data_IF_328073309508
#
_entry.id   IF_328073309508
#
_cell.length_a   1.000
_cell.length_b   1.000
_cell.length_c   1.000
_cell.angle_alpha   90.00
_cell.angle_beta   90.00
_cell.angle_gamma   90.00
#
_symmetry.space_group_name_H-M   'P 1'
#
loop_
_entity.id
_entity.type
_entity.pdbx_description
1 polymer ?
#
# COMPACT_ATOMS: atom_id res chain seq x y z
N UNK A 1 1.37 24.41 28.65
CA UNK A 1 0.56 23.97 27.48
C UNK A 1 2.17 22.75 26.70
N UNK A 2 1.43 21.63 27.31
CA UNK A 2 2.80 20.78 26.68
C UNK A 2 2.48 20.71 24.82
N UNK A 3 2.91 21.47 24.07
CA UNK A 3 3.22 21.46 22.60
C UNK A 3 3.01 19.90 22.07
N UNK A 4 2.27 19.41 20.93
CA UNK A 4 2.33 17.79 20.67
C UNK A 4 3.52 17.67 19.35
N UNK A 5 4.51 16.64 19.70
CA UNK A 5 5.35 15.88 18.94
C UNK A 5 4.74 16.18 17.51
N UNK A 6 5.78 16.21 16.34
CA UNK A 6 5.52 16.46 15.10
C UNK A 6 4.48 14.76 14.81
N UNK A 7 5.10 13.66 15.42
CA UNK A 7 4.71 12.21 14.93
C UNK A 7 3.07 12.43 15.89
N UNK A 8 2.82 12.98 17.28
CA UNK A 8 1.38 13.09 17.83
C UNK A 8 0.40 14.58 16.91
N UNK A 9 1.07 15.12 16.44
CA UNK A 9 0.59 15.81 15.36
C UNK A 9 -0.46 15.11 14.21
N UNK A 10 0.37 14.43 13.48
CA UNK A 10 0.00 13.40 12.36
C UNK A 10 -0.49 12.37 13.20
N UNK A 11 -0.83 11.51 13.87
CA UNK A 11 -1.57 10.98 14.62
C UNK A 11 -2.70 11.55 14.62
N UNK A 12 -2.68 12.22 15.67
CA UNK A 12 -4.12 12.95 15.72
C UNK A 12 -4.54 13.32 14.22
N UNK A 13 -4.27 14.47 13.48
CA UNK A 13 -5.21 14.21 12.29
C UNK A 13 -5.25 12.94 11.39
N UNK A 14 -4.97 11.88 11.43
CA UNK A 14 -5.24 10.88 11.11
C UNK A 14 -6.03 10.13 11.55
N UNK A 15 -6.39 10.23 12.90
CA UNK A 15 -7.71 9.64 13.48
C UNK A 15 -8.66 10.70 13.26
N UNK A 16 -8.68 11.54 12.94
CA UNK A 16 -9.38 13.00 12.88
C UNK A 16 -10.20 12.44 11.28
N UNK A 17 -9.28 12.48 10.94
CA UNK A 17 -9.78 11.65 9.45
C UNK A 17 -10.04 10.49 9.24
N UNK A 18 -10.02 9.49 9.83
CA UNK A 18 -10.58 8.54 9.96
C UNK A 18 -11.89 8.25 10.60
N UNK A 19 -12.43 9.34 11.58
CA UNK A 19 -13.71 9.39 11.90
C UNK A 19 -14.60 10.22 11.70
N UNK A 20 -14.19 11.09 10.57
CA UNK A 20 -14.59 11.88 9.67
C UNK A 20 -15.15 11.14 8.25
N UNK A 21 -14.50 10.29 7.83
CA UNK A 21 -14.61 9.19 6.77
C UNK A 21 -15.61 8.02 7.36
N UNK A 22 -15.05 7.53 8.52
CA UNK A 22 -16.66 6.48 9.20
C UNK A 22 -17.86 7.18 9.35
N UNK A 23 -17.87 8.62 9.78
CA UNK A 23 -19.37 9.55 10.37
C UNK A 23 -19.98 9.81 8.35
N UNK A 24 -19.11 9.75 7.46
CA UNK A 24 -19.80 10.30 6.43
C UNK A 24 -20.45 9.13 5.06
N UNK A 25 -19.99 8.03 5.48
CA UNK A 25 -19.84 6.75 4.66
C UNK A 25 -21.02 5.74 5.56
N UNK A 26 -21.32 4.72 4.22
CA UNK A 26 -22.24 4.30 4.60
C UNK A 26 -21.66 2.30 5.10
N UNK A 27 -20.78 2.12 3.71
CA UNK A 27 -19.86 0.86 3.98
C UNK A 27 -18.56 1.31 3.88
N UNK A 28 -18.14 1.35 4.57
CA UNK A 28 -16.11 2.00 4.57
C UNK A 28 -15.55 0.55 4.42
N UNK A 29 -14.35 0.85 4.08
CA UNK A 29 -13.27 -0.47 3.96
C UNK A 29 -11.84 0.13 3.95
N UNK A 30 -11.09 -1.13 4.88
CA UNK A 30 -9.69 -0.21 4.77
C UNK A 30 -8.54 -1.11 3.57
N UNK A 31 -8.13 -0.56 2.98
CA UNK A 31 -7.22 -1.39 2.08
C UNK A 31 -6.03 -2.38 2.85
N UNK A 32 -5.76 -3.08 2.99
CA UNK A 32 -4.88 -3.69 3.40
C UNK A 32 -3.50 -4.67 2.61
N UNK A 33 -2.81 -3.39 2.26
CA UNK A 33 -1.86 -4.48 1.44
C UNK A 33 -0.67 -5.50 1.91
N UNK A 34 -0.82 -5.04 3.21
CA UNK A 34 0.20 -5.79 4.35
C UNK A 34 1.47 -5.19 4.47
N UNK A 35 1.70 -3.79 3.76
CA UNK A 35 2.79 -2.78 3.56
C UNK A 35 3.10 -2.19 5.25
N UNK A 36 4.26 -1.37 5.21
CA UNK A 36 4.37 -0.94 6.14
C UNK A 36 3.65 0.12 6.46
N UNK A 37 2.76 0.87 4.98
CA UNK A 37 1.94 1.85 5.49
C UNK A 37 0.84 1.34 5.85
N UNK A 38 0.24 0.32 5.35
CA UNK A 38 -1.32 -0.34 6.04
C UNK A 38 -1.06 -0.79 6.98
N UNK A 39 0.19 -1.04 8.12
CA UNK A 39 0.65 -1.47 8.76
C UNK A 39 -0.04 -0.56 10.03
N UNK A 40 0.65 0.67 9.39
CA UNK A 40 0.42 1.95 10.46
C UNK A 40 -0.78 2.37 9.48
N UNK A 41 -1.26 2.26 9.27
CA UNK A 41 -2.59 2.98 9.41
C UNK A 41 -3.69 1.75 9.94
N UNK A 42 -3.24 1.09 10.12
CA UNK A 42 -4.51 -0.54 10.73
C UNK A 42 -4.07 -0.19 12.17
N UNK A 43 -2.96 0.68 12.69
CA UNK A 43 -2.98 0.76 13.97
C UNK A 43 -3.69 2.20 14.57
N UNK A 44 -3.25 3.07 13.36
CA UNK A 44 -4.22 4.59 13.79
C UNK A 44 -5.70 4.03 13.89
N UNK A 45 -6.31 3.52 12.55
CA UNK A 45 -7.62 2.77 12.96
C UNK A 45 -8.09 1.95 14.17
N UNK A 46 -7.54 0.96 14.81
CA UNK A 46 -7.40 0.83 16.34
C UNK A 46 -7.19 2.05 17.61
N UNK A 47 -6.74 2.69 17.07
CA UNK A 47 -6.62 4.29 18.14
C UNK A 47 -7.99 5.14 18.16
N UNK A 48 -8.23 5.05 16.48
CA UNK A 48 -9.19 6.20 16.36
C UNK A 48 -10.79 5.58 16.96
N UNK A 49 -10.80 4.27 16.77
CA UNK A 49 -12.31 3.46 17.32
C UNK A 49 -11.73 2.82 18.69
N UNK A 50 -10.83 2.92 19.72
CA UNK A 50 -10.51 2.52 20.92
C UNK A 50 -11.88 3.16 22.06
N UNK A 51 -12.73 2.36 22.99
CA UNK A 51 -11.83 0.55 22.91
C UNK A 51 -12.98 0.04 22.30
N UNK A 52 -13.89 -0.14 21.18
CA UNK A 52 -14.22 -0.74 19.92
C UNK A 52 -13.36 -0.93 18.96
N UNK A 53 -13.64 -2.02 18.30
CA UNK A 53 -12.54 -2.36 17.10
C UNK A 53 -13.28 -1.02 15.75
N UNK A 54 -12.79 -0.92 14.62
CA UNK A 54 -12.70 -0.42 13.53
C UNK A 54 -14.03 -0.85 12.74
N UNK A 55 -14.88 0.41 12.75
CA UNK A 55 -16.45 -0.03 12.07
C UNK A 55 -16.02 -0.18 10.62
N UNK A 56 -15.41 -1.15 9.90
CA UNK A 56 -14.91 -1.61 8.68
C UNK A 56 -14.52 -2.77 8.85
N UNK A 57 -14.44 -3.43 7.57
CA UNK A 57 -13.60 -4.46 7.28
C UNK A 57 -12.44 -4.44 6.49
N UNK A 58 -11.22 -5.19 6.65
CA UNK A 58 -10.22 -4.91 5.85
C UNK A 58 -10.19 -5.85 4.82
N UNK A 59 -9.99 -4.95 3.58
CA UNK A 59 -10.00 -5.33 2.30
C UNK A 59 -8.58 -5.68 1.84
N UNK A 60 -7.99 -6.92 1.20
CA UNK A 60 -6.86 -7.85 0.56
C UNK A 60 -7.26 -8.23 -1.24
N UNK A 61 -6.80 -7.17 -1.77
CA UNK A 61 -6.83 -7.97 -2.71
C UNK A 61 -5.29 -8.91 -3.58
N UNK A 62 -6.07 -9.82 -3.79
CA UNK A 62 -4.78 -10.84 -3.81
C UNK A 62 -4.21 -10.96 -4.86
N UNK A 63 -3.43 -10.70 -5.77
CA UNK A 63 -2.84 -10.62 -7.02
C UNK A 63 -2.11 -12.86 -6.79
N UNK A 64 -1.95 -13.21 -6.22
CA UNK A 64 -1.62 -14.48 -5.96
C UNK A 64 -0.52 -14.81 -6.17
N UNK A 65 0.63 -13.35 -6.52
CA UNK A 65 1.92 -13.63 -6.75
C UNK A 65 2.58 -12.52 -5.95
N UNK A 66 2.50 -12.83 -4.29
CA UNK A 66 2.85 -11.98 -3.50
C UNK A 66 4.08 -13.08 -2.91
N UNK A 67 4.67 -12.42 -1.93
CA UNK A 67 6.05 -13.72 -0.82
C UNK A 67 5.56 -14.23 -0.11
N UNK A 68 6.30 -15.34 0.39
CA UNK A 68 5.27 -16.71 1.08
C UNK A 68 5.21 -15.49 2.61
N UNK A 69 6.27 -14.83 3.09
CA UNK A 69 6.37 -14.38 3.92
C UNK A 69 5.20 -13.23 4.44
N UNK A 70 4.69 -12.47 3.60
CA UNK A 70 3.52 -11.88 3.12
C UNK A 70 2.41 -12.96 3.51
N UNK A 71 1.94 -13.41 2.85
CA UNK A 71 0.77 -14.60 3.38
C UNK A 71 0.75 -15.00 4.59
N UNK A 72 1.82 -15.29 5.15
CA UNK A 72 1.63 -15.72 6.75
C UNK A 72 1.45 -14.39 7.51
N UNK A 73 2.18 -13.36 7.13
CA UNK A 73 2.10 -12.61 7.69
C UNK A 73 0.96 -11.82 7.81
N UNK A 74 -0.30 -11.67 7.08
CA UNK A 74 -1.35 -11.61 6.87
C UNK A 74 -2.72 -12.30 7.64
N UNK A 75 -2.19 -13.86 7.49
CA UNK A 75 -2.82 -14.77 8.06
C UNK A 75 -3.12 -14.77 9.72
N UNK A 76 -1.67 -13.92 10.10
CA UNK A 76 -1.51 -14.05 11.55
C UNK A 76 -2.18 -12.56 12.10
N UNK A 77 -2.37 -11.31 11.24
CA UNK A 77 -2.34 -10.47 11.88
C UNK A 77 -3.66 -10.22 12.14
N UNK A 78 -4.58 -10.80 11.11
CA UNK A 78 -5.90 -10.71 10.92
C UNK A 78 -6.62 -12.05 12.08
N UNK A 79 -6.03 -12.80 12.52
CA UNK A 79 -6.12 -13.52 13.21
C UNK A 79 -6.29 -12.50 15.17
N UNK A 80 -5.12 -12.24 15.01
CA UNK A 80 -5.05 -11.95 16.34
C UNK A 80 -5.60 -10.44 16.73
N UNK A 81 -5.94 -9.69 15.60
CA UNK A 81 -6.96 -8.64 15.99
C UNK A 81 -8.58 -9.11 15.77
N UNK A 82 -8.45 -9.73 15.47
CA UNK A 82 -9.65 -10.29 15.40
C UNK A 82 -10.62 -9.56 14.90
N UNK A 83 -10.09 -9.35 13.23
CA UNK A 83 -11.00 -8.25 12.57
C UNK A 83 -11.00 -9.28 11.56
N UNK A 84 -12.50 -8.54 10.92
CA UNK A 84 -12.54 -9.16 9.63
C UNK A 84 -11.50 -8.90 8.14
N UNK A 85 -10.89 -10.06 7.84
CA UNK A 85 -10.38 -9.76 6.35
C UNK A 85 -10.88 -10.68 5.18
N UNK A 86 -11.66 -9.67 4.53
CA UNK A 86 -11.72 -10.18 3.08
C UNK A 86 -10.94 -10.03 2.10
N UNK A 87 -10.76 -11.15 1.10
CA UNK A 87 -9.64 -11.27 0.52
C UNK A 87 -10.65 -11.68 -1.04
N UNK A 88 -9.78 -10.95 -2.26
CA UNK A 88 -10.27 -11.03 -3.19
C UNK A 88 -9.29 -10.94 -4.54
N UNK A 89 -9.64 -12.19 -5.09
CA UNK A 89 -8.80 -12.45 -6.51
C UNK A 89 -9.79 -11.74 -7.64
N UNK A 90 -8.95 -11.64 -8.35
CA UNK A 90 -10.21 -11.70 -9.52
C UNK A 90 -10.26 -12.46 -10.20
N UNK A 91 -11.27 -13.08 -10.78
CA UNK A 91 -11.52 -14.48 -11.22
C UNK A 91 -11.14 -14.61 -12.94
N UNK A 92 -11.42 -13.48 -13.62
CA UNK A 92 -10.54 -13.61 -14.61
C UNK A 92 -9.21 -13.64 -15.18
N UNK A 93 -8.83 -13.33 -13.92
CA UNK A 93 -6.92 -13.34 -13.92
C UNK A 93 -6.70 -14.83 -13.42
N UNK A 94 -7.50 -15.34 -12.71
CA UNK A 94 -7.23 -16.47 -12.49
C UNK A 94 -7.14 -17.49 -13.33
N UNK A 95 -8.27 -17.70 -14.56
CA UNK A 95 -8.51 -17.98 -15.23
C UNK A 95 -7.88 -18.16 -16.36
N UNK A 96 -7.77 -16.71 -17.20
CA UNK A 96 -6.18 -16.26 -18.05
C UNK A 96 -4.79 -16.80 -17.41
N UNK A 97 -4.60 -17.01 -16.33
CA UNK A 97 -3.18 -17.17 -16.20
C UNK A 97 -2.20 -16.17 -15.97
N UNK A 98 -3.18 -14.97 -16.09
CA UNK A 98 -2.13 -13.78 -15.69
C UNK A 98 -0.64 -13.32 -14.58
N UNK A 99 0.10 -13.53 -15.45
CA UNK A 99 1.41 -13.51 -14.51
C UNK A 99 2.31 -12.47 -15.25
N UNK A 100 3.04 -12.05 -14.31
CA UNK A 100 4.22 -10.90 -14.36
C UNK A 100 4.89 -11.57 -15.52
N UNK A 101 5.29 -12.42 -15.36
CA UNK A 101 6.33 -12.99 -16.76
C UNK A 101 6.04 -13.19 -18.17
N UNK A 102 5.12 -13.71 -18.67
CA UNK A 102 4.25 -13.98 -19.74
C UNK A 102 3.51 -12.71 -20.38
N UNK A 103 2.94 -11.82 -19.41
CA UNK A 103 2.13 -10.65 -19.77
C UNK A 103 2.67 -9.04 -19.53
N UNK A 104 3.59 -9.54 -18.61
CA UNK A 104 4.21 -7.98 -18.80
C UNK A 104 3.51 -7.32 -17.25
N UNK A 105 4.74 -6.62 -16.64
CA UNK A 105 4.33 -5.66 -15.40
C UNK A 105 2.45 -4.68 -15.29
N UNK A 106 2.63 -4.21 -16.53
CA UNK A 106 1.33 -3.53 -16.96
C UNK A 106 -0.06 -4.28 -16.95
N UNK A 107 0.27 -5.39 -17.46
CA UNK A 107 -1.13 -6.22 -17.63
C UNK A 107 -1.77 -6.49 -15.96
N UNK A 108 -0.31 -7.07 -15.83
CA UNK A 108 -0.34 -7.97 -14.44
C UNK A 108 -1.08 -7.15 -13.65
N UNK A 109 -0.50 -5.68 -13.41
CA UNK A 109 -0.59 -4.90 -12.63
C UNK A 109 -2.13 -4.10 -12.87
N UNK A 110 -2.97 -4.24 -14.45
CA UNK A 110 -4.22 -3.53 -14.37
C UNK A 110 -5.10 -4.70 -13.89
N UNK A 111 -4.85 -6.08 -14.95
CA UNK A 111 -5.78 -6.99 -14.12
C UNK A 111 -6.18 -7.71 -13.05
N UNK A 112 -4.88 -7.22 -12.07
CA UNK A 112 -4.71 -7.84 -10.73
C UNK A 112 -5.22 -7.23 -10.05
N UNK A 113 -4.77 -5.92 -9.83
CA UNK A 113 -5.31 -4.91 -8.89
C UNK A 113 -5.99 -3.73 -9.45
N UNK A 114 -5.95 -2.93 -10.53
CA UNK A 114 -7.19 -1.95 -10.62
C UNK A 114 -8.20 -2.80 -10.91
N UNK A 115 -8.36 -3.92 -11.70
CA UNK A 115 -9.62 -4.27 -11.68
C UNK A 115 -10.21 -5.01 -10.67
N UNK A 116 -9.33 -6.17 -10.05
CA UNK A 116 -9.76 -6.68 -9.16
C UNK A 116 -10.16 -5.72 -8.13
N UNK A 117 -8.97 -4.56 -7.87
CA UNK A 117 -9.86 -3.36 -6.58
C UNK A 117 -11.40 -3.59 -6.70
N UNK A 118 -11.61 -2.95 -7.99
CA UNK A 118 -13.20 -2.19 -9.04
C UNK A 118 -14.11 -3.38 -8.56
N UNK A 119 -14.05 -4.73 -9.18
CA UNK A 119 -14.45 -5.51 -8.82
C UNK A 119 -15.15 -6.21 -7.40
N UNK A 120 -13.96 -5.58 -6.23
CA UNK A 120 -14.31 -5.90 -4.72
C UNK A 120 -15.13 -4.97 -4.35
N UNK A 121 -14.98 -3.68 -4.59
CA UNK A 121 -15.23 -2.43 -3.94
C UNK A 121 -17.22 -2.28 -4.48
N UNK A 122 -17.17 -2.48 -5.92
CA UNK A 122 -18.52 -3.32 -6.17
C UNK A 122 -19.33 -4.04 -5.83
N UNK A 123 -18.73 -5.05 -5.57
CA UNK A 123 -18.84 -6.35 -5.12
C UNK A 123 -19.92 -6.68 -3.87
N UNK A 124 -19.06 -5.44 -3.19
CA UNK A 124 -19.43 -5.21 -1.69
C UNK A 124 -20.41 -4.37 -1.46
N UNK A 125 -20.43 -3.11 -2.24
CA UNK A 125 -20.81 -1.96 -2.24
C UNK A 125 -20.19 -0.61 -1.52
N UNK A 126 -18.59 -0.85 -1.57
CA UNK A 126 -18.22 -0.04 -0.27
C UNK A 126 -17.98 1.41 -1.39
N UNK A 127 -18.57 2.35 -0.19
CA UNK A 127 -18.62 4.00 -1.02
C UNK A 127 -17.26 4.47 -0.43
N UNK A 128 -16.98 4.13 0.70
CA UNK A 128 -15.09 4.65 1.44
C UNK A 128 -14.53 3.77 1.49
N UNK A 129 -12.95 3.81 1.38
CA UNK A 129 -11.91 3.16 0.73
C UNK A 129 -10.45 3.80 1.06
N UNK A 130 -10.19 3.54 2.74
CA UNK A 130 -9.20 3.79 3.37
C UNK A 130 -7.67 3.30 2.26
N UNK A 131 -6.66 4.19 2.34
CA UNK A 131 -5.50 3.81 1.54
C UNK A 131 -4.61 4.77 2.24
N UNK A 132 -2.87 3.90 2.28
CA UNK A 132 -2.31 4.08 3.10
C UNK A 132 -0.84 5.11 2.12
N UNK A 133 -1.51 5.48 1.09
CA UNK A 133 -0.78 6.59 0.22
C UNK A 133 -0.57 7.83 0.70
N UNK A 134 0.66 8.38 0.12
CA UNK A 134 1.71 9.64 1.10
C UNK A 134 1.84 10.39 0.10
N UNK A 135 1.51 11.34 -0.40
CA UNK A 135 2.21 13.23 -1.16
C UNK A 135 3.66 12.51 -1.26
N UNK A 136 4.60 11.96 -0.23
CA UNK A 136 5.98 11.62 -0.08
C UNK A 136 6.75 10.81 -1.25
N UNK A 137 5.36 10.00 -1.60
CA UNK A 137 5.88 8.76 -2.20
C UNK A 137 6.11 9.34 -3.69
N UNK A 138 5.47 9.99 -4.45
CA UNK A 138 5.94 10.23 -5.72
C UNK A 138 4.83 11.77 -6.51
N UNK A 139 5.27 12.48 -7.09
CA UNK A 139 4.65 13.62 -7.66
C UNK A 139 3.82 13.78 -8.13
N UNK A 140 2.66 12.59 -8.89
CA UNK A 140 1.34 12.54 -9.09
C UNK A 140 0.16 12.13 -7.47
N UNK A 141 1.08 11.79 -6.82
CA UNK A 141 0.76 11.67 -5.30
C UNK A 141 0.57 13.23 -4.69
N UNK A 142 0.96 13.62 -4.33
CA UNK A 142 1.20 14.92 -4.22
C UNK A 142 0.18 15.98 -4.90
N UNK A 143 -0.66 15.60 -5.97
CA UNK A 143 -1.76 16.27 -6.59
C UNK A 143 -3.25 15.47 -5.64
N UNK A 144 -3.22 14.23 -4.88
CA UNK A 144 -4.45 13.85 -4.65
C UNK A 144 -4.82 14.65 -3.19
N UNK A 145 -5.91 14.42 -3.35
CA UNK A 145 -6.74 15.07 -2.31
C UNK A 145 -6.69 14.08 -1.00
N UNK A 146 -7.02 14.25 0.39
CA UNK A 146 -7.08 13.16 1.28
C UNK A 146 -8.45 12.69 1.32
N UNK A 147 -9.35 13.02 1.42
CA UNK A 147 -10.41 12.66 0.49
C UNK A 147 -10.63 12.81 -0.98
N UNK A 148 -10.29 12.24 -1.67
CA UNK A 148 -10.37 11.41 -3.37
C UNK A 148 -11.06 11.00 -3.81
N UNK A 149 -12.34 11.65 -4.37
CA UNK A 149 -13.75 11.91 -5.19
C UNK A 149 -13.40 10.50 -6.88
N UNK A 150 -14.10 9.90 -6.71
CA UNK A 150 -14.11 8.91 -7.53
C UNK A 150 -15.71 8.77 -8.51
N UNK A 151 -15.99 8.54 -9.50
CA UNK A 151 -17.32 8.89 -10.42
C UNK A 151 -17.68 7.18 -9.80
N UNK A 152 -18.67 6.61 -10.53
CA UNK A 152 -19.11 5.66 -10.23
C UNK A 152 -18.33 4.68 -11.48
N UNK A 153 -18.08 4.90 -12.13
CA UNK A 153 -16.44 3.89 -12.93
C UNK A 153 -14.97 4.03 -12.46
N UNK A 154 -15.09 4.46 -11.01
CA UNK A 154 -14.21 4.54 -10.01
C UNK A 154 -12.96 5.41 -10.68
N UNK A 155 -13.30 6.67 -11.75
CA UNK A 155 -12.27 7.29 -12.19
C UNK A 155 -12.17 8.15 -11.27
N UNK A 156 -10.53 8.90 -11.47
CA UNK A 156 -10.30 9.72 -10.72
C UNK A 156 -10.26 10.90 -11.70
N UNK A 157 -10.44 12.21 -11.35
CA UNK A 157 -10.21 13.53 -12.83
C UNK A 157 -10.24 14.55 -11.28
N UNK A 158 -9.13 15.21 -11.93
CA UNK A 158 -8.69 16.53 -11.06
C UNK A 158 -9.67 17.79 -11.13
N UNK A 159 -10.32 17.81 -12.30
CA UNK A 159 -11.12 19.14 -12.16
C UNK A 159 -12.35 18.80 -11.27
N UNK A 160 -12.78 17.61 -10.53
CA UNK A 160 -13.83 17.01 -9.75
C UNK A 160 -13.05 16.99 -8.44
N UNK A 161 -12.25 17.06 -8.30
CA UNK A 161 -11.35 16.91 -6.62
C UNK A 161 -12.16 18.44 -5.91
N UNK A 162 -12.45 18.33 -4.40
CA UNK A 162 -13.05 19.12 -3.64
C UNK A 162 -11.83 19.80 -3.29
N UNK A 163 -11.60 20.87 -2.91
CA UNK A 163 -10.82 22.05 -2.06
C UNK A 163 -10.85 21.50 -0.56
N UNK A 164 -10.04 20.99 0.22
CA UNK A 164 -9.98 21.03 1.47
C UNK A 164 -9.17 22.54 2.04
N UNK A 165 -9.69 23.25 2.46
CA UNK A 165 -9.71 24.56 3.20
C UNK A 165 -9.62 24.01 4.80
N UNK A 166 -8.79 24.49 5.35
CA UNK A 166 -9.29 24.46 7.46
C UNK A 166 -9.11 22.85 7.39
N UNK A 167 -8.67 21.98 6.78
CA UNK A 167 -9.14 20.78 7.14
C UNK A 167 -10.82 20.13 7.34
N UNK A 168 -12.05 21.37 6.46
CA UNK A 168 -13.07 20.85 6.28
C UNK A 168 -12.93 19.74 5.13
N UNK A 169 -13.34 18.70 5.01
CA UNK A 169 -13.52 17.91 4.40
C UNK A 169 -15.05 17.85 3.54
N UNK A 170 -15.00 17.25 2.37
CA UNK A 170 -16.46 16.86 1.43
C UNK A 170 -16.46 15.56 0.86
N UNK A 171 -17.38 14.93 1.39
CA UNK A 171 -17.09 13.57 0.99
C UNK A 171 -18.57 13.18 0.83
N UNK A 172 -18.74 14.35 0.28
CA UNK A 172 -20.51 13.92 -0.52
C UNK A 172 -20.20 13.07 -1.57
N UNK A 173 -21.42 12.47 -2.13
CA UNK A 173 -21.49 11.64 -2.90
C UNK A 173 -22.91 11.16 -3.42
N UNK A 174 -22.79 11.00 -4.58
CA UNK A 174 -23.98 10.53 -5.81
C UNK A 174 -24.32 8.92 -5.28
N UNK A 175 -25.48 8.01 -5.85
CA UNK A 175 -25.59 6.69 -5.59
C UNK A 175 -24.25 5.84 -6.70
N UNK A 176 -23.51 5.16 -6.52
CA UNK A 176 -22.05 4.42 -7.08
C UNK A 176 -20.73 5.06 -7.37
N UNK A 177 -20.96 6.28 -6.62
CA UNK A 177 -19.58 7.31 -6.86
C UNK A 177 -18.61 6.90 -4.97
N UNK A 178 -18.06 6.83 -5.08
CA UNK A 178 -16.70 6.98 -3.78
C UNK A 178 -15.63 8.16 -3.39
N UNK A 179 -15.52 8.18 -2.50
CA UNK A 179 -14.13 8.81 -1.62
C UNK A 179 -13.20 7.29 -1.59
N UNK A 180 -11.78 7.84 -2.05
CA UNK A 180 -10.72 7.09 -1.58
C UNK A 180 -10.27 8.20 -0.42
N UNK A 181 -9.79 7.40 0.76
CA UNK A 181 -9.10 8.57 1.96
C UNK A 181 -8.13 8.57 2.28
N UNK A 182 -7.34 9.13 2.29
CA UNK A 182 -5.72 8.79 2.53
C UNK A 182 -5.37 9.33 3.88
N UNK A 183 -5.20 8.80 5.27
CA UNK A 183 -5.06 9.33 5.97
C UNK A 183 -3.98 9.62 6.62
N UNK A 184 -2.27 9.08 6.02
CA UNK A 184 -1.27 8.89 6.33
C UNK A 184 -0.56 9.73 5.01
N UNK A 185 -1.80 10.78 3.90
CA UNK A 185 -0.98 11.83 3.05
C UNK A 185 -0.06 12.58 3.61
N UNK A 186 -0.13 13.06 4.78
CA UNK A 186 1.01 14.49 5.09
C UNK A 186 2.13 13.73 6.15
N UNK A 187 2.29 12.51 6.10
CA UNK A 187 3.53 11.44 6.42
C UNK A 187 4.47 11.19 5.29
N UNK A 188 5.56 11.72 6.11
CA UNK A 188 6.54 11.10 5.48
C UNK A 188 7.44 9.21 5.21
N UNK A 189 8.18 9.09 4.43
CA UNK A 189 8.77 7.26 4.77
C UNK A 189 9.20 7.61 6.21
N UNK A 190 9.91 8.44 6.20
CA UNK A 190 10.61 8.76 7.86
C UNK A 190 9.63 8.54 8.91
N UNK A 191 9.18 9.45 8.47
CA UNK A 191 7.50 9.20 9.68
C UNK A 191 7.00 8.10 9.98
N UNK A 192 6.91 7.44 9.04
CA UNK A 192 6.32 5.77 8.96
C UNK A 192 6.96 4.64 9.81
N UNK A 193 8.26 4.78 9.75
CA UNK A 193 9.46 4.30 9.99
C UNK A 193 9.63 4.28 11.80
N UNK A 194 9.74 6.43 11.90
CA UNK A 194 9.84 6.40 13.56
C UNK A 194 8.67 6.16 13.86
N UNK A 195 7.42 5.82 13.83
CA UNK A 195 5.95 5.45 14.00
C UNK A 195 6.03 3.92 14.36
N UNK A 196 6.39 3.38 13.54
CA UNK A 196 6.72 1.63 13.89
C UNK A 196 7.38 1.60 14.85
N UNK A 197 8.57 2.17 14.64
CA UNK A 197 9.71 1.71 15.84
C UNK A 197 8.89 2.08 17.10
N UNK A 198 8.17 3.41 17.72
CA UNK A 198 7.48 4.43 18.52
C UNK A 198 6.75 2.96 19.25
N UNK A 199 5.87 2.35 18.51
CA UNK A 199 4.33 1.96 18.78
C UNK A 199 4.73 0.40 18.55
N UNK A 200 5.74 0.31 18.14
CA UNK A 200 6.29 -1.51 18.43
C UNK A 200 4.91 -2.42 17.16
N UNK A 201 4.99 -1.64 16.13
CA UNK A 201 4.17 -2.09 14.93
C UNK A 201 4.89 -3.20 14.82
N UNK A 202 3.98 -4.42 14.29
CA UNK A 202 4.53 -5.75 13.81
C UNK A 202 4.42 -5.27 11.89
N UNK A 203 5.58 -5.81 11.31
CA UNK A 203 5.89 -6.01 10.03
C UNK A 203 6.57 -6.77 9.63
N UNK A 204 5.91 -7.12 8.09
CA UNK A 204 6.53 -7.96 7.48
C UNK A 204 7.88 -8.34 7.93
N UNK A 205 8.83 -9.91 8.11
CA UNK A 205 10.51 -9.81 7.97
C UNK A 205 10.99 -9.52 6.83
N UNK A 206 10.77 -9.28 5.56
CA UNK A 206 10.93 -8.56 4.42
C UNK A 206 11.38 -7.40 4.74
N UNK A 207 11.27 -6.06 5.86
CA UNK A 207 11.64 -5.16 5.62
C UNK A 207 13.30 -5.06 6.14
N UNK A 208 13.19 -5.98 6.86
CA UNK A 208 14.85 -6.22 7.77
C UNK A 208 15.49 -7.03 6.73
N UNK A 209 17.12 -6.42 6.65
CA UNK A 209 18.16 -7.23 6.32
C UNK A 209 18.01 -8.16 6.58
N UNK A 210 18.64 -9.86 5.37
CA UNK A 210 18.45 -10.85 5.74
C UNK A 210 19.29 -11.53 4.56
N UNK A 211 20.05 -12.25 4.90
CA UNK A 211 20.68 -13.57 3.65
C UNK A 211 19.63 -13.83 3.12
N UNK A 212 19.14 -13.99 1.63
CA UNK A 212 18.47 -13.88 0.71
C UNK A 212 18.93 -14.59 -0.46
N UNK A 213 18.48 -15.63 -1.13
CA UNK A 213 18.47 -15.44 -2.78
C UNK A 213 17.80 -14.52 -3.63
N UNK A 214 18.82 -14.17 -4.34
CA UNK A 214 18.86 -13.00 -5.35
C UNK A 214 19.16 -13.24 -6.76
N UNK A 215 18.64 -12.94 -7.89
CA UNK A 215 19.33 -12.43 -9.28
C UNK A 215 19.20 -10.92 -9.52
N UNK A 216 19.81 -10.88 -10.24
CA UNK A 216 20.30 -9.65 -11.25
C UNK A 216 19.40 -9.40 -12.34
N UNK A 217 18.86 -8.56 -12.08
CA UNK A 217 17.96 -8.18 -13.63
C UNK A 217 17.75 -6.84 -14.04
N UNK A 218 18.24 -6.51 -15.06
CA UNK A 218 18.18 -4.87 -15.57
C UNK A 218 18.43 -4.06 -14.58
N UNK A 219 19.42 -4.53 -13.64
CA UNK A 219 20.16 -3.47 -12.16
C UNK A 219 19.37 -3.73 -11.20
N UNK A 220 18.49 -4.81 -10.97
CA UNK A 220 17.91 -4.66 -9.76
C UNK A 220 17.82 -5.91 -9.25
N UNK A 221 18.05 -6.04 -8.30
CA UNK A 221 17.71 -7.44 -7.05
C UNK A 221 16.59 -7.86 -6.85
N UNK A 222 16.45 -8.95 -7.58
CA UNK A 222 14.76 -9.97 -7.26
C UNK A 222 15.34 -11.06 -6.42
N UNK A 223 14.61 -11.24 -5.59
CA UNK A 223 14.45 -12.26 -4.66
C UNK A 223 13.73 -13.33 -5.27
N UNK A 224 14.52 -14.45 -5.37
CA UNK A 224 13.92 -16.26 -5.27
C UNK A 224 13.04 -16.17 -4.36
N UNK A 225 11.96 -16.57 -4.02
CA UNK A 225 11.48 -16.60 -3.12
C UNK A 225 10.72 -18.08 -3.03
N UNK A 226 10.07 -18.59 -4.26
CA UNK A 226 10.32 -19.90 -4.57
C UNK A 226 10.00 -20.52 -6.15
N UNK A 227 9.44 -21.27 -6.43
CA UNK A 227 9.53 -22.51 -7.96
C UNK A 227 8.84 -21.64 -9.18
N UNK A 228 7.95 -20.42 -8.34
CA UNK A 228 6.99 -19.58 -9.52
C UNK A 228 8.45 -18.68 -10.46
N UNK A 229 9.21 -18.26 -9.82
CA UNK A 229 10.35 -17.60 -10.55
C UNK A 229 11.30 -18.39 -11.26
N UNK A 230 10.96 -18.68 -12.96
CA UNK A 230 11.86 -19.18 -13.84
C UNK A 230 13.12 -18.42 -14.26
N UNK A 231 13.99 -19.30 -13.68
CA UNK A 231 15.41 -18.63 -13.79
C UNK A 231 16.01 -18.73 -15.31
N UNK A 232 16.87 -17.95 -16.03
CA UNK A 232 17.04 -17.60 -17.49
C UNK A 232 18.22 -18.69 -17.75
N UNK A 233 18.37 -19.19 -18.80
CA UNK A 233 19.25 -20.00 -19.27
C UNK A 233 20.90 -19.31 -18.25
N UNK A 234 21.72 -20.01 -17.73
CA UNK A 234 23.25 -19.81 -16.91
C UNK A 234 22.71 -18.86 -15.72
N UNK A 235 21.25 -18.36 -15.24
CA UNK A 235 21.12 -17.62 -14.00
C UNK A 235 21.27 -18.63 -13.26
N UNK A 236 22.06 -17.98 -11.86
CA UNK A 236 22.39 -18.83 -10.81
C UNK A 236 22.02 -18.06 -9.64
N UNK A 237 21.12 -18.25 -8.24
CA UNK A 237 20.63 -17.47 -7.45
C UNK A 237 22.16 -16.97 -6.99
N UNK A 238 22.14 -15.82 -5.93
CA UNK A 238 23.35 -15.30 -5.30
C UNK A 238 22.87 -15.03 -3.84
N UNK A 239 23.36 -15.52 -2.51
CA UNK A 239 23.04 -15.26 -1.34
C UNK A 239 23.49 -13.82 -1.14
N UNK A 240 22.84 -12.60 -0.77
CA UNK A 240 23.19 -11.63 -0.55
C UNK A 240 22.49 -10.98 0.92
N UNK A 241 22.64 -10.34 1.69
CA UNK A 241 22.40 -9.41 2.58
C UNK A 241 21.31 -8.38 2.15
N UNK A 242 20.07 -8.38 2.05
CA UNK A 242 19.05 -7.99 1.21
C UNK A 242 17.92 -7.43 2.35
N UNK A 243 17.20 -6.24 1.75
CA UNK A 243 16.24 -6.00 2.49
C UNK A 243 15.26 -5.03 1.73
N UNK A 244 13.99 -4.96 2.20
CA UNK A 244 12.76 -4.31 0.50
C UNK A 244 12.72 -2.57 1.34
N UNK A 245 12.13 -1.60 0.67
CA UNK A 245 12.07 -0.74 0.84
C UNK A 245 10.73 -0.63 0.84
N UNK A 246 10.04 -1.10 0.03
CA UNK A 246 8.60 -1.36 -0.29
C UNK A 246 7.96 -2.84 -0.86
N UNK A 247 7.16 -3.38 -0.52
CA UNK A 247 6.15 -4.78 -0.70
C UNK A 247 5.20 -4.58 -1.81
N UNK A 248 5.23 -5.33 -2.65
CA UNK A 248 4.60 -5.57 -3.41
C UNK A 248 4.47 -6.37 -4.18
N UNK A 249 3.73 -6.80 -5.49
CA UNK A 249 3.80 -8.42 -6.30
C UNK A 249 5.03 -8.46 -6.45
N UNK A 250 5.54 -9.95 -5.80
CA UNK A 250 6.35 -10.95 -6.79
C UNK A 250 6.60 -11.32 -7.72
N UNK A 251 7.70 -10.87 -8.86
CA UNK A 251 8.98 -10.44 -8.60
C UNK A 251 9.14 -9.21 -9.16
N UNK A 252 7.86 -8.39 -9.13
CA UNK A 252 7.83 -6.79 -9.41
C UNK A 252 8.59 -5.91 -8.63
N UNK A 253 9.16 -6.82 -7.34
CA UNK A 253 9.42 -5.57 -6.27
C UNK A 253 10.83 -5.71 -6.19
N UNK A 254 11.83 -4.88 -6.54
CA UNK A 254 13.03 -5.41 -6.37
C UNK A 254 13.72 -5.16 -4.73
N UNK A 255 14.51 -6.11 -4.51
CA UNK A 255 15.50 -5.63 -3.45
C UNK A 255 16.53 -4.77 -3.07
N UNK A 256 17.22 -3.97 -2.08
CA UNK A 256 18.25 -3.67 -1.60
C UNK A 256 19.02 -3.96 -1.14
N UNK A 257 20.22 -3.88 -1.04
CA UNK A 257 21.43 -5.03 -0.09
C UNK A 257 21.86 -3.94 0.89
N UNK A 258 21.72 -4.10 1.71
CA UNK A 258 21.53 -3.84 3.62
C UNK A 258 21.98 -4.69 3.96
N UNK A 259 22.40 -3.87 5.30
CA UNK A 259 22.78 -4.80 6.77
C UNK A 259 22.14 -3.91 7.72
N UNK A 260 20.85 -3.74 7.42
CA UNK A 260 19.70 -3.03 8.80
C UNK A 260 18.86 -4.07 8.85
N UNK A 261 19.20 -4.95 10.05
CA UNK A 261 18.92 -6.06 10.77
C UNK A 261 17.74 -5.59 11.49
N UNK A 262 17.29 -4.09 12.21
CA UNK A 262 16.84 -3.23 13.46
C UNK A 262 15.96 -2.29 12.59
N UNK A 263 14.94 -1.73 13.22
CA UNK A 263 14.10 -0.49 13.46
C UNK A 263 15.30 1.03 13.07
N UNK A 264 16.00 0.86 13.97
CA UNK A 264 16.86 2.09 14.83
C UNK A 264 17.99 1.53 12.93
N UNK A 265 18.33 0.57 12.88
CA UNK A 265 19.23 1.17 10.99
C UNK A 265 18.60 0.89 10.07
N UNK A 266 17.24 0.95 9.97
CA UNK A 266 16.55 1.10 9.09
C UNK A 266 16.39 2.62 8.68
N UNK A 267 15.74 3.18 10.27
CA UNK A 267 15.66 4.64 10.37
C UNK A 267 17.21 5.60 10.06
N UNK A 268 18.34 4.70 10.64
CA UNK A 268 19.52 5.43 10.37
C UNK A 268 19.74 5.60 8.88
N UNK A 269 19.17 4.36 7.87
CA UNK A 269 19.55 3.84 6.15
C UNK A 269 18.73 4.95 5.62
N UNK A 270 17.45 5.51 6.55
CA UNK A 270 16.47 6.87 5.93
C UNK A 270 16.71 7.75 5.98
N UNK A 271 17.68 8.07 7.11
CA UNK A 271 18.47 9.69 7.35
C UNK A 271 19.31 9.84 6.30
N UNK A 272 20.00 8.59 5.21
CA UNK A 272 20.86 9.32 4.54
C UNK A 272 20.55 8.86 3.10
N UNK A 273 19.17 8.11 3.03
CA UNK A 273 18.99 7.81 1.34
C UNK A 273 18.62 9.34 1.01
N UNK A 274 18.59 9.39 -0.17
CA UNK A 274 18.78 10.10 -1.39
C UNK A 274 17.28 10.17 -2.33
N UNK A 275 16.81 8.99 -2.26
CA UNK A 275 15.82 8.29 -3.36
C UNK A 275 14.63 7.90 -2.83
N UNK A 276 13.59 7.95 -3.89
CA UNK A 276 12.52 7.84 -3.19
C UNK A 276 12.38 6.02 -3.11
N UNK A 277 11.68 5.64 -2.14
CA UNK A 277 11.03 4.15 -1.73
C UNK A 277 10.98 3.48 -3.16
N UNK A 278 10.17 4.10 -4.40
CA UNK A 278 9.47 3.79 -5.40
C UNK A 278 10.69 3.11 -6.67
N UNK A 279 11.58 3.57 -6.26
CA UNK A 279 13.07 3.59 -7.42
C UNK A 279 13.41 2.39 -7.84
N UNK A 280 12.95 0.93 -6.59
CA UNK A 280 13.44 -0.22 -6.70
C UNK A 280 11.98 -0.94 -7.52
N UNK A 281 11.20 -0.56 -7.90
CA UNK A 281 10.06 -1.02 -8.61
C UNK A 281 9.85 -1.25 -10.43
N UNK A 282 10.10 -2.29 -10.27
CA UNK A 282 9.95 -2.34 -12.32
C UNK A 282 9.14 -1.84 -12.71
N UNK A 283 7.53 -1.48 -12.85
CA UNK A 283 6.75 -1.05 -13.06
C UNK A 283 6.66 0.99 -13.24
N UNK A 284 7.67 0.90 -12.19
CA UNK A 284 7.81 2.74 -12.11
C UNK A 284 8.79 3.08 -13.42
N UNK A 285 9.48 2.12 -14.04
CA UNK A 285 10.53 2.51 -14.87
C UNK A 285 9.61 2.91 -16.24
N UNK A 286 8.74 2.56 -16.14
CA UNK A 286 7.47 2.35 -17.38
C UNK A 286 6.98 3.83 -17.14
N UNK A 287 7.48 4.48 -18.55
CA UNK A 287 7.01 6.33 -18.62
C UNK A 287 6.60 7.11 -17.41
N UNK A 288 7.55 8.49 -17.97
CA UNK A 288 6.59 9.47 -16.96
C UNK A 288 5.66 9.69 -17.11
N UNK A 289 4.66 9.92 -16.31
CA UNK A 289 3.51 10.23 -16.02
C UNK A 289 2.44 8.89 -16.23
N UNK A 290 3.13 7.82 -16.13
CA UNK A 290 2.15 6.65 -15.62
C UNK A 290 1.02 6.47 -14.66
N UNK A 291 1.77 6.62 -13.93
CA UNK A 291 0.83 6.39 -12.15
C UNK A 291 -0.62 7.38 -12.55
N UNK A 292 -0.71 8.76 -13.17
CA UNK A 292 -1.33 9.73 -12.82
C UNK A 292 -2.49 8.92 -13.98
N UNK A 293 -2.25 8.69 -15.53
CA UNK A 293 -2.68 7.59 -16.04
C UNK A 293 -3.31 6.13 -15.43
N UNK A 294 -2.95 5.53 -14.67
CA UNK A 294 -3.68 4.76 -13.71
C UNK A 294 -4.95 5.29 -12.47
N UNK A 295 -4.17 6.76 -12.45
CA UNK A 295 -5.69 6.90 -11.64
C UNK A 295 -6.68 6.99 -12.32
N UNK A 296 -6.42 7.83 -13.38
CA UNK A 296 -7.71 7.90 -13.91
C UNK A 296 -8.28 6.59 -14.90
N UNK A 297 -7.62 5.53 -14.85
CA UNK A 297 -8.15 4.35 -15.25
C UNK A 297 -9.03 3.77 -13.78
N UNK A 298 -8.65 4.06 -12.56
CA UNK A 298 -9.01 3.67 -11.23
C UNK A 298 -8.34 2.63 -10.36
N UNK A 299 -7.02 3.00 -10.65
CA UNK A 299 -6.01 2.65 -9.79
C UNK A 299 -5.50 3.14 -8.62
N UNK A 300 -5.21 2.22 -7.14
CA UNK A 300 -5.34 3.22 -6.45
C UNK A 300 -3.89 3.55 -5.91
#
# INVERSE_FOLDING_TARGET
MTHLTHLQRLEAESIDIMREAVAESERPVMLYSIGKDSAVMLRLAMKAFYPSKPPFPLLHVDTTWKFRAMYEFRSRMATELGLELLVHSNPEALALGINPFTHGSAVHTDIWKTQGLKQALDKHGFDMAFGGARRDEEKSRAKERIFSFRTAQHRWDPKMQRPELWRLYNARKNKGESNRVFPLSNWTELDIWQYIYLQNIPIVPLYYAAVRPVVEREGGLIMVDDERMPLRPGETPMMKSVRFRTLGCYPLTGAVESTASTLPQIIQEMLLATTSERQGRVIDHDQSGSMEKKKQEGYF
#
